data_IF_343242988512
#
_entry.id   IF_343242988512
#
_cell.length_a   1.000
_cell.length_b   1.000
_cell.length_c   1.000
_cell.angle_alpha   90.00
_cell.angle_beta   90.00
_cell.angle_gamma   90.00
#
_symmetry.space_group_name_H-M   'P 1'
#
loop_
_entity.id
_entity.type
_entity.pdbx_description
1 polymer ?
#
# COMPACT_ATOMS: atom_id res chain seq x y z
N UNK A 1 -21.83 3.57 -16.50
CA UNK A 1 -20.75 4.58 -17.47
C UNK A 1 -19.80 3.13 -18.14
N UNK A 2 -19.65 3.00 -19.81
CA UNK A 2 -19.38 2.10 -20.43
C UNK A 2 -17.87 1.93 -20.10
N UNK A 3 -17.12 1.01 -19.69
CA UNK A 3 -16.08 0.81 -20.00
C UNK A 3 -15.22 1.10 -20.94
N UNK A 4 -13.89 1.84 -21.45
CA UNK A 4 -13.40 1.75 -22.45
C UNK A 4 -13.37 0.12 -23.45
N UNK A 5 -13.57 0.11 -24.45
CA UNK A 5 -13.25 -0.96 -24.89
C UNK A 5 -11.87 -1.29 -25.18
N UNK A 6 -11.07 -2.40 -23.86
CA UNK A 6 -9.89 -2.60 -23.99
C UNK A 6 -9.77 -3.70 -24.74
N UNK A 7 -8.91 -3.33 -25.82
CA UNK A 7 -7.91 -4.43 -26.35
C UNK A 7 -7.23 -4.98 -25.62
N UNK A 8 -7.44 -6.29 -24.98
CA UNK A 8 -6.69 -7.15 -23.83
C UNK A 8 -5.06 -6.03 -23.86
N UNK A 9 -5.02 -5.22 -23.00
CA UNK A 9 -3.76 -4.62 -22.35
C UNK A 9 -3.63 -5.67 -20.93
N UNK A 10 -2.27 -6.05 -20.97
CA UNK A 10 -1.52 -6.34 -20.01
C UNK A 10 -0.94 -5.69 -19.24
N UNK A 11 -1.74 -6.51 -17.96
CA UNK A 11 -1.29 -5.91 -16.42
C UNK A 11 0.04 -6.79 -15.78
N UNK A 12 1.01 -6.33 -15.17
CA UNK A 12 1.76 -6.45 -14.06
C UNK A 12 1.48 -6.52 -12.57
N UNK A 13 0.99 -7.54 -11.49
CA UNK A 13 0.92 -7.00 -10.71
C UNK A 13 1.96 -7.99 -9.80
N UNK A 14 2.69 -7.29 -9.07
CA UNK A 14 3.68 -7.77 -7.60
C UNK A 14 3.39 -7.95 -6.55
N UNK A 15 4.23 -8.85 -5.93
CA UNK A 15 3.39 -9.43 -4.33
C UNK A 15 2.54 -9.97 -4.48
N UNK A 16 1.93 -11.11 -5.22
CA UNK A 16 1.35 -11.94 -5.53
C UNK A 16 1.18 -12.95 -4.69
N UNK A 17 1.29 -13.08 -3.20
CA UNK A 17 1.31 -13.77 -2.17
C UNK A 17 0.41 -12.53 -1.11
N UNK A 18 0.13 -11.45 -1.76
CA UNK A 18 -0.19 -10.34 -0.76
C UNK A 18 -2.04 -10.76 -0.29
N UNK A 19 -2.31 -10.49 0.50
CA UNK A 19 -3.92 -11.11 1.12
C UNK A 19 -4.81 -10.06 0.37
N UNK A 20 -4.62 -8.77 -0.52
CA UNK A 20 -5.28 -8.41 -1.44
C UNK A 20 -5.53 -8.75 -3.00
N UNK A 21 -4.54 -9.63 -3.29
CA UNK A 21 -4.12 -10.16 -4.53
C UNK A 21 -5.58 -10.48 -5.39
N UNK A 22 -6.12 -11.74 -4.93
CA UNK A 22 -7.22 -12.03 -4.85
C UNK A 22 -8.52 -11.44 -6.11
N UNK A 23 -8.50 -10.15 -4.86
CA UNK A 23 -9.68 -9.24 -5.02
C UNK A 23 -9.43 -8.24 -6.54
N UNK A 24 -7.70 -7.98 -6.57
CA UNK A 24 -7.16 -7.06 -7.34
C UNK A 24 -7.05 -7.62 -8.43
N UNK A 25 -6.77 -9.01 -8.82
CA UNK A 25 -6.72 -9.81 -9.97
C UNK A 25 -8.33 -9.64 -10.64
N UNK A 26 -9.16 -10.02 -9.25
CA UNK A 26 -11.11 -10.24 -10.07
C UNK A 26 -10.98 -8.51 -10.38
N UNK A 27 -10.80 -7.47 -9.69
CA UNK A 27 -11.26 -6.33 -10.19
C UNK A 27 -10.76 -6.19 -11.75
N UNK A 28 -9.28 -6.59 -11.78
CA UNK A 28 -8.90 -6.25 -13.28
C UNK A 28 -9.22 -7.07 -14.22
N UNK A 29 -9.88 -8.13 -14.16
CA UNK A 29 -10.84 -9.12 -14.78
C UNK A 29 -11.66 -8.60 -15.30
N UNK A 30 -12.53 -7.69 -14.46
CA UNK A 30 -14.23 -6.46 -14.85
C UNK A 30 -13.59 -5.63 -15.85
N UNK A 31 -12.11 -5.42 -16.09
CA UNK A 31 -11.82 -4.73 -17.08
C UNK A 31 -11.02 -4.99 -18.06
N UNK A 32 -11.46 -6.80 -18.64
CA UNK A 32 -10.59 -7.36 -19.69
C UNK A 32 -9.31 -7.19 -19.39
N UNK A 33 -8.42 -6.86 -18.62
CA UNK A 33 -7.49 -7.13 -18.37
C UNK A 33 -6.38 -8.39 -18.88
N UNK A 34 -5.54 -8.57 -19.56
CA UNK A 34 -4.59 -9.80 -19.14
C UNK A 34 -3.64 -9.78 -17.52
N UNK A 35 -3.49 -10.43 -16.88
CA UNK A 35 -2.78 -10.35 -15.84
C UNK A 35 -1.84 -11.20 -15.85
N UNK A 36 -0.81 -10.58 -15.47
CA UNK A 36 1.13 -11.24 -15.06
C UNK A 36 1.79 -10.76 -13.74
N UNK A 37 1.51 -12.17 -12.92
CA UNK A 37 1.55 -12.28 -11.64
C UNK A 37 3.05 -12.16 -11.02
N UNK A 38 3.89 -11.57 -9.81
CA UNK A 38 4.98 -11.97 -10.11
C UNK A 38 5.11 -12.01 -8.04
N UNK A 39 6.01 -12.70 -7.74
CA UNK A 39 6.22 -12.61 -6.30
C UNK A 39 7.65 -13.08 -6.02
N UNK A 40 8.21 -13.31 -5.25
CA UNK A 40 9.24 -14.01 -4.74
C UNK A 40 9.37 -15.44 -4.22
N UNK A 41 8.03 -15.34 -3.95
CA UNK A 41 7.49 -16.80 -3.17
C UNK A 41 7.00 -18.07 -4.26
N UNK A 42 7.33 -18.77 -4.33
CA UNK A 42 6.72 -19.38 -5.23
C UNK A 42 5.71 -20.85 -5.09
N UNK A 43 5.55 -20.40 -4.21
CA UNK A 43 3.75 -20.76 -3.84
C UNK A 43 2.85 -19.21 -3.46
N UNK A 44 3.10 -18.12 -3.98
CA UNK A 44 1.71 -17.38 -3.97
C UNK A 44 0.79 -17.50 -4.63
N UNK A 45 -0.32 -17.65 -3.79
CA UNK A 45 -1.88 -17.63 -4.30
C UNK A 45 -1.95 -16.85 -5.85
N UNK A 46 -1.75 -15.89 -5.68
CA UNK A 46 -1.83 -15.22 -6.92
C UNK A 46 -1.41 -15.35 -8.47
N UNK A 47 -0.54 -16.68 -8.39
CA UNK A 47 0.24 -16.90 -9.29
C UNK A 47 -0.81 -18.55 -10.40
N UNK A 48 -1.91 -18.26 -8.91
CA UNK A 48 -2.82 -19.52 -9.69
C UNK A 48 -4.16 -18.61 -10.05
N UNK A 49 -4.62 -17.76 -9.92
CA UNK A 49 -5.89 -16.80 -10.25
C UNK A 49 -4.92 -15.46 -11.55
N UNK A 50 -3.82 -15.80 -11.64
CA UNK A 50 -3.05 -14.97 -13.33
C UNK A 50 -3.18 -15.71 -13.95
N UNK A 51 -2.80 -14.98 -15.46
CA UNK A 51 -3.30 -15.65 -16.64
C UNK A 51 -1.56 -16.50 -17.15
N UNK A 52 -0.72 -15.50 -16.24
CA UNK A 52 0.68 -15.88 -16.23
C UNK A 52 1.57 -15.27 -14.82
N UNK A 53 2.64 -16.28 -14.60
CA UNK A 53 3.14 -16.10 -13.16
C UNK A 53 4.68 -16.43 -13.29
N UNK A 54 5.57 -15.33 -12.32
CA UNK A 54 6.54 -16.04 -12.84
C UNK A 54 7.02 -15.72 -10.91
N UNK A 55 8.29 -16.22 -10.69
CA UNK A 55 9.27 -15.83 -9.44
C UNK A 55 10.15 -15.33 -9.78
N UNK A 56 10.42 -14.38 -9.18
CA UNK A 56 11.43 -12.82 -9.10
C UNK A 56 12.56 -12.79 -8.27
N UNK A 57 13.46 -12.57 -8.19
CA UNK A 57 14.18 -11.72 -7.27
C UNK A 57 13.45 -11.10 -5.24
N UNK A 58 14.16 -11.12 -4.63
CA UNK A 58 13.25 -10.01 -3.82
C UNK A 58 13.69 -8.74 -4.49
N UNK A 59 12.72 -7.51 -4.19
CA UNK A 59 12.63 -6.42 -4.20
C UNK A 59 13.97 -5.32 -4.16
N UNK A 60 14.07 -5.87 -2.66
CA UNK A 60 15.27 -5.07 -2.52
C UNK A 60 17.21 -5.80 -3.36
N UNK A 61 17.09 -6.51 -4.08
CA UNK A 61 17.99 -7.67 -4.69
C UNK A 61 18.09 -6.30 -6.01
N UNK A 62 19.80 -6.78 -6.45
CA UNK A 62 19.78 -5.82 -7.48
C UNK A 62 19.19 -6.84 -8.63
N UNK A 63 19.41 -7.94 -8.59
CA UNK A 63 18.64 -9.06 -9.53
C UNK A 63 16.99 -8.66 -10.37
N UNK A 64 16.28 -8.18 -9.40
CA UNK A 64 14.90 -8.08 -9.31
C UNK A 64 14.52 -6.98 -10.76
N UNK A 65 15.07 -5.34 -10.42
CA UNK A 65 14.64 -4.88 -12.00
C UNK A 65 14.58 -5.46 -13.43
N UNK A 66 16.21 -6.65 -13.44
CA UNK A 66 16.64 -7.01 -14.33
C UNK A 66 15.25 -8.28 -14.96
N UNK A 67 15.59 -8.79 -13.88
CA UNK A 67 14.29 -9.71 -13.91
C UNK A 67 12.70 -9.61 -14.33
N UNK A 68 12.40 -8.76 -13.62
CA UNK A 68 11.08 -7.65 -13.93
C UNK A 68 11.06 -7.32 -15.21
N UNK A 69 11.93 -6.18 -16.15
CA UNK A 69 11.86 -5.59 -17.26
C UNK A 69 11.97 -7.04 -18.18
N UNK A 70 12.81 -8.14 -18.46
CA UNK A 70 12.62 -9.56 -18.85
C UNK A 70 11.15 -9.91 -19.28
N UNK A 71 10.48 -9.85 -17.80
CA UNK A 71 8.96 -10.64 -17.66
C UNK A 71 8.25 -9.06 -18.62
N UNK A 72 8.78 -8.06 -18.63
CA UNK A 72 7.54 -7.16 -19.15
C UNK A 72 7.62 -6.80 -20.59
N UNK A 73 9.18 -6.77 -21.13
CA UNK A 73 9.32 -7.46 -22.51
C UNK A 73 8.30 -8.24 -23.11
N UNK A 74 8.79 -9.68 -22.35
CA UNK A 74 8.24 -10.87 -22.99
C UNK A 74 7.05 -11.46 -23.48
N UNK A 75 6.21 -10.33 -22.03
CA UNK A 75 4.97 -10.77 -21.87
C UNK A 75 4.30 -9.57 -22.56
N UNK A 76 4.44 -8.46 -23.27
CA UNK A 76 4.14 -7.43 -23.68
C UNK A 76 3.39 -6.48 -22.74
N UNK A 77 3.88 -5.98 -21.48
CA UNK A 77 3.43 -5.42 -20.47
C UNK A 77 3.30 -4.42 -20.72
N UNK A 78 1.89 -3.70 -20.57
CA UNK A 78 1.63 -2.30 -21.00
C UNK A 78 1.33 -1.35 -19.36
N UNK A 79 1.20 -2.21 -18.28
CA UNK A 79 1.17 -1.50 -17.19
C UNK A 79 1.50 -2.53 -15.95
N UNK A 80 2.39 -1.99 -14.57
CA UNK A 80 2.44 -2.43 -13.90
C UNK A 80 2.18 -1.94 -12.22
N UNK A 81 1.80 -2.36 -11.58
CA UNK A 81 0.99 -2.12 -10.47
C UNK A 81 1.88 -2.67 -9.27
N UNK A 82 2.53 -2.10 -8.43
CA UNK A 82 3.40 -2.61 -7.27
C UNK A 82 2.48 -2.57 -6.04
N UNK A 83 2.51 -3.41 -5.06
CA UNK A 83 1.54 -3.26 -3.72
C UNK A 83 2.51 -3.47 -2.41
N UNK A 84 4.42 -3.70 -2.90
CA UNK A 84 5.36 -4.07 -1.89
C UNK A 84 6.43 -2.62 -1.95
N UNK A 85 6.74 -2.68 -0.33
CA UNK A 85 6.94 -1.10 -0.43
C UNK A 85 8.36 -1.05 -0.68
N UNK A 86 9.25 -1.73 -0.45
CA UNK A 86 10.30 -2.36 -0.66
C UNK A 86 10.85 -2.61 -2.52
N UNK A 87 9.60 -2.59 -3.32
CA UNK A 87 9.88 -2.71 -4.58
C UNK A 87 9.88 -1.27 -5.07
N UNK A 88 8.84 -0.55 -4.92
CA UNK A 88 8.34 1.14 -5.60
C UNK A 88 9.85 1.82 -6.14
N UNK A 89 10.58 1.73 -5.34
CA UNK A 89 11.64 2.47 -6.21
C UNK A 89 12.57 2.33 -7.56
N UNK A 90 12.75 0.91 -7.34
CA UNK A 90 12.64 0.18 -8.39
C UNK A 90 12.07 -0.05 -9.47
N UNK A 91 10.67 -0.44 -9.25
CA UNK A 91 9.24 -0.62 -10.18
C UNK A 91 9.18 0.99 -10.76
N UNK A 92 9.28 1.85 -10.42
CA UNK A 92 9.65 3.15 -10.93
C UNK A 92 10.21 3.28 -12.30
N UNK A 93 11.47 2.73 -12.27
CA UNK A 93 12.13 2.87 -13.39
C UNK A 93 11.91 2.45 -14.87
N UNK A 94 10.84 1.43 -14.86
CA UNK A 94 10.51 0.95 -15.77
C UNK A 94 9.60 1.76 -16.41
N UNK A 95 9.37 3.24 -16.16
CA UNK A 95 8.83 4.04 -17.29
C UNK A 95 10.18 4.68 -18.09
N UNK A 96 10.72 4.44 -17.89
CA UNK A 96 12.00 5.41 -18.60
C UNK A 96 12.11 4.08 -19.68
N UNK A 97 10.94 3.05 -19.57
CA UNK A 97 11.03 1.96 -20.67
C UNK A 97 9.85 2.05 -21.32
N UNK A 98 9.03 2.59 -21.24
CA UNK A 98 7.65 3.26 -22.00
C UNK A 98 6.72 2.55 -21.43
N UNK A 99 7.19 1.73 -19.98
CA UNK A 99 5.95 0.82 -19.21
C UNK A 99 5.18 1.88 -18.29
N UNK A 100 3.85 1.42 -18.34
CA UNK A 100 3.06 2.70 -17.21
C UNK A 100 3.10 1.88 -15.93
N UNK A 101 3.54 2.65 -14.70
CA UNK A 101 3.99 2.30 -13.88
C UNK A 101 2.78 3.32 -12.85
N UNK A 102 1.93 2.23 -12.20
CA UNK A 102 0.58 3.26 -11.17
C UNK A 102 1.31 3.07 -9.62
N UNK A 103 2.12 4.26 -9.78
CA UNK A 103 2.26 5.02 -8.18
C UNK A 103 2.76 5.92 -8.49
N UNK A 104 2.74 6.81 -7.46
CA UNK A 104 3.49 8.15 -6.74
C UNK A 104 4.83 8.28 -7.40
N UNK A 105 5.43 9.73 -7.94
CA UNK A 105 6.75 9.98 -8.35
C UNK A 105 7.30 9.40 -6.65
N UNK A 106 8.77 9.17 -7.39
CA UNK A 106 10.06 8.19 -6.76
C UNK A 106 10.26 9.62 -5.47
N UNK A 107 10.15 11.05 -5.50
CA UNK A 107 10.28 11.68 -3.89
C UNK A 107 9.38 11.56 -3.10
N UNK A 108 8.40 11.33 -3.99
CA UNK A 108 7.19 10.90 -2.44
C UNK A 108 7.21 9.75 -2.15
N UNK A 109 7.38 8.73 -3.15
CA UNK A 109 7.98 7.25 -2.63
C UNK A 109 8.67 7.25 -1.82
N UNK A 110 9.59 7.70 -1.83
CA UNK A 110 11.48 7.88 -0.99
C UNK A 110 11.05 8.60 0.65
N UNK A 111 9.82 9.76 0.56
CA UNK A 111 9.52 10.79 1.46
C UNK A 111 8.74 9.78 2.39
N UNK A 112 7.56 8.54 1.79
CA UNK A 112 6.82 8.19 2.94
C UNK A 112 7.37 6.97 3.57
N UNK A 113 8.65 6.37 2.57
CA UNK A 113 8.83 5.19 2.75
C UNK A 113 10.01 5.04 4.32
N UNK A 114 10.53 6.44 3.93
CA UNK A 114 11.51 6.49 5.52
C UNK A 114 10.02 7.32 6.64
N UNK A 115 9.79 6.37 7.53
CA UNK A 115 8.55 6.87 8.05
C UNK A 115 9.16 7.84 9.17
N UNK A 116 10.46 8.28 9.34
CA UNK A 116 10.47 9.38 10.36
C UNK A 116 10.53 10.47 9.96
N UNK A 117 11.37 10.44 8.36
CA UNK A 117 11.32 11.73 7.29
C UNK A 117 9.64 11.94 7.44
N UNK A 118 8.98 11.58 6.98
CA UNK A 118 7.80 11.37 6.44
C UNK A 118 7.34 12.09 7.36
N UNK A 119 6.70 11.58 8.98
CA UNK A 119 6.39 12.56 10.18
C UNK A 119 6.98 13.80 10.24
N UNK A 120 8.08 13.78 9.98
CA UNK A 120 9.03 15.17 10.46
C UNK A 120 8.46 16.37 9.67
N UNK A 121 8.26 15.75 8.17
CA UNK A 121 8.00 16.18 7.28
C UNK A 121 6.48 16.96 7.14
N UNK A 122 5.64 16.27 7.69
CA UNK A 122 4.23 16.40 8.55
C UNK A 122 3.42 17.40 9.25
N UNK A 123 5.01 17.07 10.30
CA UNK A 123 4.48 18.36 11.42
C UNK A 123 5.43 20.00 11.23
N UNK A 124 6.60 19.73 10.40
CA UNK A 124 7.09 21.18 9.42
C UNK A 124 5.57 21.73 8.91
N UNK A 125 4.58 20.83 7.84
CA UNK A 125 3.81 21.45 7.59
C UNK A 125 2.38 22.31 8.26
N UNK A 126 2.75 21.89 9.46
CA UNK A 126 1.33 22.26 10.49
C UNK A 126 0.44 20.74 10.74
N UNK A 127 0.98 20.05 10.06
CA UNK A 127 -0.59 18.47 9.92
C UNK A 127 0.17 17.78 11.65
N UNK A 128 -1.04 17.95 12.06
CA UNK A 128 -0.59 17.36 13.49
C UNK A 128 -0.46 15.36 13.27
N UNK A 129 1.22 15.37 13.76
CA UNK A 129 1.63 13.79 13.78
C UNK A 129 2.29 13.66 14.78
N UNK A 130 1.77 12.32 15.70
CA UNK A 130 2.44 12.09 16.68
C UNK A 130 4.26 12.30 17.07
N UNK A 131 4.58 12.84 17.29
CA UNK A 131 5.82 13.21 18.01
C UNK A 131 6.73 11.73 17.94
N UNK A 132 7.84 11.84 17.18
CA UNK A 132 8.30 10.41 16.45
C UNK A 132 9.92 11.03 16.48
N UNK A 133 10.59 9.89 17.10
CA UNK A 133 12.35 9.87 17.22
C UNK A 133 12.70 8.57 16.45
N UNK A 134 14.19 8.88 16.77
CA UNK A 134 15.01 7.65 16.80
C UNK A 134 14.78 6.83 18.28
N UNK A 135 14.40 5.65 18.14
CA UNK A 135 14.94 4.73 19.58
C UNK A 135 16.58 5.02 19.81
N UNK A 136 17.59 5.22 19.19
CA UNK A 136 18.66 6.19 19.31
C UNK A 136 18.84 7.12 20.10
N UNK A 137 17.86 7.89 19.90
CA UNK A 137 18.00 9.71 19.94
C UNK A 137 16.91 9.81 20.81
N UNK A 138 16.25 9.36 22.00
CA UNK A 138 15.40 9.14 22.71
C UNK A 138 15.84 10.17 23.66
N UNK A 139 14.91 11.65 23.92
CA UNK A 139 15.25 11.77 25.17
C UNK A 139 15.29 11.24 26.19
N UNK A 140 15.90 12.00 27.38
CA UNK A 140 15.71 11.33 28.67
C UNK A 140 14.60 11.43 29.52
N UNK A 141 13.67 12.02 29.65
CA UNK A 141 12.30 12.59 29.80
C UNK A 141 11.30 12.27 28.84
N UNK A 142 11.02 11.45 28.11
CA UNK A 142 10.23 10.61 27.17
C UNK A 142 9.33 10.21 28.23
N UNK A 143 7.97 10.83 28.04
CA UNK A 143 6.70 9.97 28.07
C UNK A 143 6.25 9.14 27.74
N UNK A 144 5.81 7.80 28.32
CA UNK A 144 5.32 6.51 27.64
C UNK A 144 3.11 6.79 27.90
N UNK A 145 2.91 6.30 27.43
CA UNK A 145 2.89 5.08 26.34
C UNK A 145 3.49 5.38 25.00
N UNK A 146 4.77 4.23 24.52
CA UNK A 146 5.37 4.44 23.49
C UNK A 146 4.94 3.92 22.27
N UNK A 147 5.02 3.88 20.73
CA UNK A 147 4.67 3.10 19.95
C UNK A 147 6.10 2.37 19.12
N UNK A 148 6.68 1.41 19.22
CA UNK A 148 7.88 0.87 18.52
C UNK A 148 7.67 0.70 17.18
N UNK A 149 8.16 0.73 16.08
CA UNK A 149 8.39 0.49 14.52
C UNK A 149 9.74 0.56 14.13
N UNK A 150 9.78 -0.23 13.00
CA UNK A 150 10.77 -0.19 12.19
C UNK A 150 10.79 1.08 11.41
N UNK A 151 11.90 1.95 11.29
CA UNK A 151 12.02 3.24 10.60
C UNK A 151 11.44 2.82 9.08
N UNK A 152 11.53 1.81 8.70
CA UNK A 152 11.15 1.25 7.14
C UNK A 152 10.91 -0.04 7.44
N UNK A 153 10.13 -0.78 6.71
CA UNK A 153 9.38 -2.12 6.93
C UNK A 153 7.95 -1.96 6.63
N UNK A 154 6.97 -2.98 6.45
CA UNK A 154 5.69 -3.28 6.20
C UNK A 154 5.07 -4.15 7.27
N UNK A 155 3.61 -3.91 7.35
CA UNK A 155 2.82 -5.69 7.40
C UNK A 155 2.63 -5.58 9.12
N UNK A 156 3.17 -5.16 10.04
CA UNK A 156 3.45 -4.40 11.47
C UNK A 156 4.74 -5.24 12.38
N UNK A 157 5.48 -5.59 11.22
CA UNK A 157 6.56 -6.74 11.79
C UNK A 157 7.12 -5.79 12.46
N UNK A 158 7.69 -6.60 14.02
CA UNK A 158 8.65 -5.70 15.01
C UNK A 158 8.13 -4.48 15.36
N UNK A 159 6.53 -4.13 15.56
CA UNK A 159 6.07 -3.70 16.09
C UNK A 159 5.57 -3.48 17.49
N UNK A 160 5.48 -2.80 18.44
CA UNK A 160 4.83 -3.09 19.72
C UNK A 160 4.50 -1.36 20.28
N UNK A 161 3.42 -1.67 21.12
CA UNK A 161 2.99 -0.77 21.94
C UNK A 161 4.09 -1.10 23.63
N UNK A 162 4.86 0.65 24.33
CA UNK A 162 5.53 -0.17 25.47
C UNK A 162 5.00 0.78 26.51
N UNK A 163 4.99 0.66 27.54
CA UNK A 163 4.13 1.43 28.22
C UNK A 163 4.85 1.97 29.55
N UNK A 164 6.58 1.76 29.52
CA UNK A 164 7.87 2.01 30.46
C UNK A 164 8.62 1.74 29.57
N UNK A 165 9.91 2.42 30.22
CA UNK A 165 11.07 2.47 29.96
C UNK A 165 11.40 1.26 29.91
N UNK A 166 11.29 0.02 31.26
CA UNK A 166 11.06 -1.36 31.38
C UNK A 166 10.91 -1.84 30.23
N UNK A 167 9.48 -1.87 29.86
CA UNK A 167 9.18 -2.42 28.66
C UNK A 167 10.03 -2.13 26.99
N UNK A 168 10.15 -0.96 27.22
CA UNK A 168 11.04 -0.81 26.33
C UNK A 168 12.51 -1.60 25.72
N UNK A 169 13.36 -1.38 27.24
CA UNK A 169 14.32 -2.29 27.24
C UNK A 169 13.96 -3.59 27.05
N UNK A 170 13.09 -4.71 27.53
CA UNK A 170 12.46 -5.59 27.03
C UNK A 170 12.33 -5.56 25.68
N UNK A 171 11.45 -4.82 24.88
CA UNK A 171 11.22 -5.09 23.39
C UNK A 171 13.07 -4.76 22.62
N UNK A 172 13.60 -3.53 23.14
CA UNK A 172 14.95 -4.31 22.47
C UNK A 172 15.96 -5.11 22.46
N UNK A 173 15.73 -5.57 23.34
CA UNK A 173 16.35 -7.00 23.72
C UNK A 173 16.05 -8.40 23.06
N UNK A 174 14.62 -8.22 22.40
CA UNK A 174 13.81 -8.99 21.44
C UNK A 174 13.76 -9.18 20.54
N UNK A 175 14.05 -7.69 19.95
CA UNK A 175 13.86 -6.98 18.82
C UNK A 175 15.08 -7.42 17.91
N UNK A 176 14.53 -8.04 16.37
CA UNK A 176 15.49 -8.53 15.11
C UNK A 176 16.00 -7.66 14.35
N UNK A 177 15.52 -5.84 14.73
CA UNK A 177 16.32 -4.42 14.74
C UNK A 177 16.83 -4.32 15.81
N UNK A 178 18.37 -3.33 15.20
CA UNK A 178 18.90 -2.46 15.72
C UNK A 178 18.30 -1.07 16.53
N UNK A 179 18.38 -0.66 17.88
CA UNK A 179 17.90 0.89 17.57
C UNK A 179 17.85 1.83 16.90
N UNK A 180 18.86 2.22 15.97
CA UNK A 180 19.00 2.95 15.33
C UNK A 180 18.20 2.98 13.93
N UNK A 181 17.70 1.79 13.76
CA UNK A 181 16.50 1.17 12.97
C UNK A 181 14.96 1.32 13.50
N UNK A 182 15.19 1.86 14.47
CA UNK A 182 13.41 1.75 15.02
C UNK A 182 13.35 3.17 15.51
N UNK A 183 12.15 3.11 15.78
CA UNK A 183 11.53 4.25 15.71
C UNK A 183 10.32 4.31 16.87
N UNK A 184 10.62 5.47 17.94
CA UNK A 184 9.35 5.75 19.03
C UNK A 184 8.68 6.90 18.43
N UNK A 185 7.72 6.44 18.77
CA UNK A 185 6.32 7.27 18.13
C UNK A 185 5.34 7.78 19.55
N UNK A 186 4.77 8.70 19.99
CA UNK A 186 3.74 8.90 20.94
C UNK A 186 2.96 8.04 20.57
N UNK A 187 2.62 7.50 21.36
CA UNK A 187 0.93 6.45 21.32
C UNK A 187 -0.29 7.66 21.49
N UNK A 188 -0.92 7.71 20.57
CA UNK A 188 -2.15 8.16 20.34
C UNK A 188 -3.41 7.14 20.36
N UNK A 189 -4.18 7.24 21.42
CA UNK A 189 -5.38 6.33 21.93
C UNK A 189 -6.78 6.81 20.95
N UNK A 190 -7.09 5.85 20.41
CA UNK A 190 -8.69 5.70 19.38
C UNK A 190 -9.09 5.18 18.62
N UNK A 191 -9.58 5.48 17.72
CA UNK A 191 -10.07 4.60 16.15
C UNK A 191 -8.76 4.63 15.52
N UNK A 192 -8.86 3.25 14.88
CA UNK A 192 -7.45 3.47 13.69
C UNK A 192 -8.69 3.48 12.40
N UNK A 193 -8.04 4.14 11.04
CA UNK A 193 -8.11 4.39 9.87
C UNK A 193 -6.88 3.35 8.87
N UNK A 194 -7.63 3.52 7.89
CA UNK A 194 -6.81 3.30 6.88
C UNK A 194 -7.56 4.23 5.51
N UNK A 195 -7.14 4.97 5.07
CA UNK A 195 -7.74 6.19 3.98
C UNK A 195 -7.04 6.23 2.53
N UNK A 196 -8.04 5.98 1.84
CA UNK A 196 -7.43 5.38 0.05
C UNK A 196 -7.57 6.96 0.11
N UNK A 197 -6.69 7.49 -0.66
CA UNK A 197 -6.43 8.61 -1.38
C UNK A 197 -6.14 8.57 -2.90
N UNK A 198 -7.07 9.02 -3.48
CA UNK A 198 -7.29 8.48 -4.86
C UNK A 198 -6.86 9.71 -5.83
N UNK A 199 -5.49 10.17 -6.26
CA UNK A 199 -5.09 11.02 -6.83
C UNK A 199 -3.90 10.05 -8.00
N UNK A 200 -3.82 11.24 -9.08
CA UNK A 200 -3.13 10.95 -10.33
C UNK A 200 -2.47 12.36 -10.74
N UNK A 201 -2.10 12.02 -12.26
CA UNK A 201 -0.93 12.83 -12.54
C UNK A 201 -0.69 14.26 -12.31
N UNK A 202 -1.90 14.74 -12.40
CA UNK A 202 -2.49 16.13 -12.32
C UNK A 202 -2.30 16.76 -10.74
N UNK A 203 -2.31 15.87 -9.88
CA UNK A 203 -2.31 16.05 -8.37
C UNK A 203 -3.93 16.37 -8.05
N UNK A 204 -4.82 16.28 -8.40
CA UNK A 204 -6.23 16.24 -8.41
C UNK A 204 -6.60 14.95 -6.98
N UNK A 205 -6.95 15.55 -6.13
CA UNK A 205 -8.01 14.57 -5.61
C UNK A 205 -9.45 14.38 -5.83
N UNK A 206 -9.06 12.73 -6.66
CA UNK A 206 -10.58 12.32 -7.02
C UNK A 206 -11.72 11.49 -6.30
N UNK A 207 -11.08 10.58 -4.75
CA UNK A 207 -11.99 10.72 -3.95
C UNK A 207 -10.86 10.15 -2.74
N UNK A 208 -11.41 10.42 -1.59
CA UNK A 208 -10.99 10.06 -0.07
C UNK A 208 -12.08 9.35 0.07
N UNK A 209 -11.09 8.09 1.01
CA UNK A 209 -12.35 7.03 1.67
C UNK A 209 -12.04 6.41 2.87
N UNK A 210 -12.26 7.03 3.98
CA UNK A 210 -11.74 6.68 5.15
C UNK A 210 -12.57 4.95 5.68
N UNK A 211 -11.66 3.98 6.03
CA UNK A 211 -11.67 2.91 6.33
C UNK A 211 -11.23 2.80 8.09
N UNK A 212 -12.80 2.92 8.76
CA UNK A 212 -11.87 2.20 10.07
C UNK A 212 -12.23 0.57 10.05
N UNK A 213 -11.02 0.47 11.26
CA UNK A 213 -10.38 -1.06 11.29
C UNK A 213 -10.98 -1.30 12.49
N UNK A 214 -12.04 -2.71 12.16
CA UNK A 214 -12.68 -3.28 13.51
C UNK A 214 -11.86 -4.18 13.91
N UNK A 215 -10.69 -4.90 13.24
CA UNK A 215 -9.81 -5.66 13.41
C UNK A 215 -8.55 -6.13 12.65
N UNK A 216 -7.50 -6.35 13.12
CA UNK A 216 -6.55 -6.43 12.31
C UNK A 216 -5.09 -7.34 12.77
N UNK A 217 -5.29 -8.43 12.09
CA UNK A 217 -3.58 -9.28 12.69
C UNK A 217 -2.91 -9.39 11.33
N UNK A 218 -1.96 -8.08 11.85
CA UNK A 218 -0.94 -7.80 10.81
C UNK A 218 -1.61 -6.97 9.90
N UNK A 219 -2.48 -7.41 9.29
CA UNK A 219 -3.38 -7.15 7.71
C UNK A 219 -4.64 -7.10 8.56
N UNK A 220 -5.19 -6.20 7.84
CA UNK A 220 -7.03 -5.53 8.35
C UNK A 220 -7.94 -7.12 7.71
N UNK A 221 -8.64 -7.45 8.93
CA UNK A 221 -9.36 -8.42 8.55
C UNK A 221 -10.99 -8.15 8.85
N UNK A 222 -11.08 -6.70 9.30
CA UNK A 222 -12.09 -6.31 9.32
C UNK A 222 -12.26 -4.58 9.01
N UNK A 223 -13.00 -3.90 8.50
CA UNK A 223 -13.41 -2.68 8.21
C UNK A 223 -14.59 -2.34 7.27
N UNK A 224 -14.75 -0.72 8.03
CA UNK A 224 -16.18 -0.75 7.70
C UNK A 224 -15.83 1.15 6.92
N UNK A 225 -16.74 1.53 5.71
CA UNK A 225 -15.98 2.60 4.82
C UNK A 225 -17.06 3.66 6.19
N UNK A 226 -16.32 4.84 6.74
CA UNK A 226 -16.87 6.03 7.40
C UNK A 226 -17.05 7.42 6.60
N UNK A 227 -17.94 8.32 6.62
CA UNK A 227 -17.59 9.77 6.04
C UNK A 227 -17.43 10.24 7.65
N UNK A 228 -16.10 11.19 7.29
CA UNK A 228 -15.47 11.70 8.12
C UNK A 228 -14.92 13.17 7.48
N UNK A 229 -15.66 13.94 7.94
CA UNK A 229 -14.77 16.07 7.01
C UNK A 229 -13.18 16.19 7.67
N UNK A 230 -13.35 15.75 9.15
CA UNK A 230 -11.87 15.84 9.65
C UNK A 230 -10.84 15.09 9.07
N UNK A 231 -11.16 13.77 8.70
CA UNK A 231 -10.07 12.64 7.83
C UNK A 231 -10.32 13.33 6.26
N UNK A 232 -10.94 13.75 6.10
CA UNK A 232 -11.05 14.07 4.65
C UNK A 232 -10.26 14.91 4.32
N UNK A 233 -10.48 16.29 5.39
CA UNK A 233 -9.89 17.60 5.48
C UNK A 233 -8.61 17.40 4.97
N UNK A 234 -7.77 16.14 5.94
CA UNK A 234 -6.55 16.32 6.60
C UNK A 234 -5.98 15.61 5.63
N UNK A 235 -6.61 14.66 4.46
CA UNK A 235 -5.89 14.01 3.57
C UNK A 235 -5.96 14.56 2.40
N UNK A 236 -6.93 15.74 2.04
CA UNK A 236 -6.27 16.53 1.32
C UNK A 236 -5.78 17.80 1.75
N UNK A 237 -5.14 18.45 2.92
CA UNK A 237 -4.11 19.04 2.77
C UNK A 237 -2.59 18.33 3.02
N UNK A 238 -2.62 16.68 3.51
CA UNK A 238 -1.45 16.19 2.68
C UNK A 238 -0.74 16.30 1.50
N UNK A 239 -1.96 16.11 0.85
CA UNK A 239 -2.14 16.05 -0.80
C UNK A 239 -1.77 17.49 -1.19
N UNK A 240 -2.03 18.54 -0.72
CA UNK A 240 -2.06 19.96 -1.19
C UNK A 240 -0.49 20.45 -0.89
N UNK A 241 -0.18 19.74 0.18
CA UNK A 241 0.96 20.00 0.93
C UNK A 241 2.58 18.73 0.28
N UNK A 242 2.06 18.00 -0.28
CA UNK A 242 2.94 17.13 -0.74
C UNK A 242 2.96 16.29 -2.11
N UNK A 243 1.62 16.65 -2.88
CA UNK A 243 1.09 16.66 -4.03
C UNK A 243 2.02 15.35 -5.15
N UNK A 244 1.47 14.69 -4.35
CA UNK A 244 1.14 13.14 -4.88
C UNK A 244 0.78 13.08 -6.29
N UNK A 245 1.46 12.55 -7.15
CA UNK A 245 0.69 12.38 -8.34
C UNK A 245 0.23 11.08 -9.24
N UNK A 246 0.52 10.06 -7.90
CA UNK A 246 -0.57 8.25 -7.75
C UNK A 246 -0.84 8.41 -6.41
N UNK A 247 -1.72 7.26 -6.34
CA UNK A 247 -2.34 6.45 -5.39
C UNK A 247 -1.39 6.70 -3.74
N UNK A 248 -1.90 6.72 -2.79
CA UNK A 248 -1.47 6.86 -1.72
C UNK A 248 -2.43 6.24 -0.73
N UNK A 249 -2.24 5.56 0.36
CA UNK A 249 -2.91 5.54 2.07
C UNK A 249 -2.47 5.94 2.96
N UNK A 250 -3.66 6.76 3.90
CA UNK A 250 -2.70 7.00 5.05
C UNK A 250 -3.37 6.67 5.77
N UNK A 251 -2.70 5.89 6.84
CA UNK A 251 -3.13 5.45 8.52
C UNK A 251 -2.85 6.47 9.22
N UNK A 252 -4.44 6.62 10.23
CA UNK A 252 -4.19 7.38 11.22
C UNK A 252 -5.22 7.17 12.00
N UNK A 253 -4.54 7.59 13.40
CA UNK A 253 -6.27 7.04 14.86
C UNK A 253 -6.58 8.69 14.66
N UNK A 254 -7.89 8.02 14.71
CA UNK A 254 -9.26 9.02 15.38
C UNK A 254 -9.41 9.41 16.77
N UNK A 255 -8.64 10.30 17.66
CA UNK A 255 -9.00 9.92 18.89
C UNK A 255 -10.35 10.57 19.28
N UNK A 256 -10.46 10.07 20.47
CA UNK A 256 -12.19 10.32 21.17
C UNK A 256 -12.54 12.05 20.96
N UNK A 257 -11.87 12.76 21.17
CA UNK A 257 -12.85 14.42 20.90
C UNK A 257 -12.54 14.90 19.07
N UNK A 258 -12.69 13.53 18.24
CA UNK A 258 -12.53 13.61 16.85
C UNK A 258 -11.21 14.48 16.09
N UNK A 259 -9.68 14.54 16.76
CA UNK A 259 -8.81 14.87 15.87
C UNK A 259 -7.83 13.47 15.43
N UNK A 260 -7.84 14.16 14.19
CA UNK A 260 -7.23 12.81 13.34
C UNK A 260 -5.61 13.25 13.28
N UNK A 261 -4.86 11.89 13.84
CA UNK A 261 -3.60 11.98 13.62
C UNK A 261 -3.10 10.59 12.83
N UNK A 262 -2.63 11.37 11.44
CA UNK A 262 -1.33 10.27 10.52
C UNK A 262 0.04 9.61 11.29
N UNK A 263 -0.12 8.34 11.46
CA UNK A 263 1.34 7.73 11.89
C UNK A 263 1.77 6.96 11.06
N UNK A 264 1.27 6.67 9.77
CA UNK A 264 1.74 6.53 8.16
C UNK A 264 1.51 6.97 7.04
N UNK A 265 2.23 7.31 6.30
CA UNK A 265 1.50 7.10 4.63
C UNK A 265 2.63 6.55 3.56
N UNK A 266 1.66 5.57 3.21
CA UNK A 266 2.24 4.39 2.17
C UNK A 266 2.16 5.32 0.69
N UNK A 267 2.51 4.79 -0.12
CA UNK A 267 2.34 5.26 -1.58
C UNK A 267 2.47 4.45 -2.62
N UNK A 268 1.21 3.83 -2.24
CA UNK A 268 0.56 2.86 -2.89
C UNK A 268 -0.41 2.79 -2.78
N UNK A 269 -1.28 1.63 -3.54
CA UNK A 269 -2.76 0.96 -3.18
C UNK A 269 -3.01 0.24 -1.80
N UNK A 270 -3.53 0.60 -1.08
CA UNK A 270 -3.93 -0.01 0.21
C UNK A 270 -4.51 -1.90 0.35
N UNK A 271 -3.76 -2.16 1.34
CA UNK A 271 -4.60 -3.99 1.21
C UNK A 271 -5.87 -4.19 1.80
N UNK A 272 -6.59 -3.06 1.70
CA UNK A 272 -8.36 -3.25 1.72
C UNK A 272 -9.10 -2.33 0.61
N UNK A 273 -8.18 -2.03 -0.49
CA UNK A 273 -8.84 -1.59 -1.82
C UNK A 273 -9.91 -2.43 -2.36
N UNK A 274 -10.38 -3.63 -2.41
CA UNK A 274 -11.19 -4.08 -2.57
C UNK A 274 -12.29 -3.83 -1.65
N UNK A 275 -12.25 -3.18 -0.50
CA UNK A 275 -12.97 -2.65 0.41
C UNK A 275 -13.65 -1.21 -0.68
N UNK A 276 -12.53 -0.08 -0.94
CA UNK A 276 -13.02 1.06 -1.61
C UNK A 276 -13.90 0.37 -3.02
N UNK A 277 -13.79 -0.34 -3.79
CA UNK A 277 -14.19 -1.37 -4.90
C UNK A 277 -15.51 -1.20 -4.34
N UNK A 278 -15.73 -2.26 -3.12
CA UNK A 278 -17.57 -2.28 -3.11
C UNK A 278 -18.08 -0.95 -2.80
N UNK A 279 -17.08 -0.28 -2.31
CA UNK A 279 -17.94 0.80 -1.79
C UNK A 279 -18.59 1.86 -3.13
N UNK A 280 -17.72 1.78 -3.88
CA UNK A 280 -18.42 2.61 -5.33
C UNK A 280 -17.06 2.94 -5.82
N UNK A 281 -15.93 2.91 -5.42
CA UNK A 281 -14.58 3.55 -5.80
C UNK A 281 -13.64 2.80 -6.26
N UNK A 282 -13.80 2.30 -7.62
CA UNK A 282 -12.62 1.34 -8.16
C UNK A 282 -11.17 2.69 -8.30
N UNK A 283 -10.88 2.37 -7.40
CA UNK A 283 -9.42 3.40 -7.53
C UNK A 283 -8.22 2.18 -8.39
N UNK A 284 -8.64 1.10 -8.43
CA UNK A 284 -7.37 0.40 -8.81
C UNK A 284 -7.81 0.27 -10.47
N UNK A 285 -8.91 0.11 -10.89
CA UNK A 285 -9.63 0.02 -12.55
C UNK A 285 -9.13 1.55 -12.86
N UNK A 286 -9.78 2.35 -12.62
CA UNK A 286 -10.12 3.72 -12.88
C UNK A 286 -8.90 4.47 -12.42
N UNK A 287 -7.78 4.37 -12.08
CA UNK A 287 -6.41 4.85 -11.86
C UNK A 287 -5.53 4.09 -13.37
N UNK A 288 -5.92 2.47 -13.07
CA UNK A 288 -5.25 1.87 -14.77
C UNK A 288 -5.61 2.82 -15.94
N UNK A 289 -7.27 2.95 -15.85
CA UNK A 289 -7.87 3.30 -17.32
C UNK A 289 -7.43 4.76 -17.33
N UNK A 290 -7.59 5.75 -16.17
CA UNK A 290 -6.28 6.96 -16.64
C UNK A 290 -4.98 7.02 -16.82
N UNK A 291 -4.51 5.99 -16.29
CA UNK A 291 -2.78 5.83 -16.94
C UNK A 291 -2.76 5.26 -18.53
N UNK A 292 -3.51 4.38 -18.28
CA UNK A 292 -3.57 3.92 -19.72
C UNK A 292 -4.36 4.54 -21.22
N UNK A 293 -5.04 4.93 -21.27
CA UNK A 293 -6.00 6.03 -22.07
C UNK A 293 -6.48 7.02 -21.76
N UNK A 294 -5.78 7.80 -20.75
CA UNK A 294 -5.81 9.15 -20.38
C UNK A 294 -6.76 9.26 -19.19
N UNK A 295 -6.71 10.96 -18.43
CA UNK A 295 -7.42 11.54 -17.41
C UNK A 295 -9.45 10.89 -17.56
N UNK A 296 -9.82 11.43 -18.77
CA UNK A 296 -10.91 11.24 -19.41
C UNK A 296 -11.65 9.91 -19.74
N UNK A 297 -10.82 9.17 -19.33
CA UNK A 297 -10.87 7.41 -19.75
C UNK A 297 -12.02 7.50 -18.57
N UNK A 298 -12.10 7.68 -16.90
CA UNK A 298 -12.39 7.03 -16.06
C UNK A 298 -12.27 8.28 -15.21
N UNK A 299 -14.08 8.42 -14.40
CA UNK A 299 -14.63 9.59 -13.72
C UNK A 299 -15.01 9.00 -12.24
N UNK A 300 -14.24 9.35 -11.29
CA UNK A 300 -14.79 8.94 -10.15
C UNK A 300 -16.38 9.54 -9.44
N UNK A 301 -16.87 8.47 -8.77
CA UNK A 301 -18.17 8.71 -8.38
C UNK A 301 -18.53 8.97 -6.87
N UNK A 302 -19.67 9.65 -5.90
CA UNK A 302 -19.80 8.87 -4.55
C UNK A 302 -19.79 7.96 -4.06
N UNK A 303 -19.05 7.56 -2.95
CA UNK A 303 -19.00 6.08 -2.21
C UNK A 303 -20.21 6.01 -1.13
N UNK A 304 -20.44 4.97 -1.26
CA UNK A 304 -21.33 4.14 0.09
C UNK A 304 -20.64 4.14 1.41
N UNK A 305 -21.18 5.39 2.41
CA UNK A 305 -21.00 4.93 3.60
C UNK A 305 -21.26 3.35 4.53
N UNK A 306 -20.70 3.01 4.86
CA UNK A 306 -21.47 1.29 6.24
C UNK A 306 -20.71 0.34 4.63
N UNK A 307 -20.38 0.44 3.52
CA UNK A 307 -19.97 -0.85 3.38
C UNK A 307 -18.77 -1.11 4.57
N UNK A 308 -18.86 -3.15 4.71
CA UNK A 308 -18.16 -3.77 5.41
C UNK A 308 -17.34 -4.77 4.87
N UNK A 309 -16.02 -4.26 5.12
CA UNK A 309 -14.93 -5.83 4.97
C UNK A 309 -14.81 -6.67 6.16
N UNK A 310 -15.19 -7.98 5.26
CA UNK A 310 -15.23 -9.36 6.44
C UNK A 310 -13.88 -10.03 5.10
N UNK A 311 -12.51 -10.53 5.99
CA UNK A 311 -11.99 -11.00 5.64
C UNK A 311 -11.68 -12.14 5.85
N UNK A 312 -11.65 -13.19 4.96
CA UNK A 312 -11.41 -14.75 4.99
C UNK A 312 -10.26 -15.33 3.99
N UNK A 313 -9.78 -16.59 4.59
CA UNK A 313 -9.02 -17.35 3.78
C UNK A 313 -9.97 -18.14 2.85
N UNK A 314 -9.53 -18.30 1.87
CA UNK A 314 -9.71 -19.66 0.79
C UNK A 314 -8.98 -20.62 0.50
N UNK A 315 -8.91 -21.55 0.26
CA UNK A 315 -8.25 -22.48 -0.37
C UNK A 315 -8.08 -22.85 -1.52
N UNK A 316 -6.96 -23.16 -2.24
CA UNK A 316 -6.86 -23.21 -3.95
C UNK A 316 -6.26 -24.99 -3.90
N UNK A 317 -6.97 -25.64 -4.93
CA UNK A 317 -6.81 -26.81 -5.13
C UNK A 317 -6.52 -27.11 -6.88
N UNK A 318 -5.43 -27.43 -6.86
CA UNK A 318 -4.15 -27.26 -8.14
C UNK A 318 -3.99 -28.21 -8.68
N UNK A 319 -3.67 -28.74 -9.85
CA UNK A 319 -3.13 -30.22 -10.33
C UNK A 319 -1.25 -29.74 -9.74
N UNK A 320 -0.87 -30.93 -9.46
CA UNK A 320 0.45 -30.85 -9.07
C UNK A 320 1.17 -30.25 -10.56
N UNK A 321 1.08 -31.09 -11.38
CA UNK A 321 1.60 -30.40 -12.98
C UNK A 321 1.64 -28.34 -13.01
N UNK A 322 0.56 -28.10 -12.45
CA UNK A 322 0.63 -26.71 -12.97
C UNK A 322 1.34 -25.91 -11.52
N UNK A 323 1.35 -26.33 -10.57
CA UNK A 323 2.62 -26.20 -9.44
C UNK A 323 3.75 -26.28 -9.52
N UNK A 324 4.16 -27.08 -10.28
CA UNK A 324 5.76 -27.41 -10.96
C UNK A 324 5.82 -27.08 -12.30
N UNK A 325 5.06 -26.29 -13.01
CA UNK A 325 5.17 -25.15 -13.96
C UNK A 325 5.75 -24.15 -13.78
N UNK A 326 4.94 -23.63 -12.83
CA UNK A 326 5.57 -22.09 -11.89
C UNK A 326 6.61 -21.88 -11.36
N UNK A 327 7.07 -22.87 -10.99
CA UNK A 327 8.19 -23.66 -9.99
C UNK A 327 9.45 -23.92 -11.16
N UNK A 328 9.38 -24.36 -12.39
CA UNK A 328 10.71 -24.60 -13.04
C UNK A 328 10.81 -23.19 -14.43
N UNK A 329 10.01 -22.39 -13.98
CA UNK A 329 10.46 -20.74 -14.78
C UNK A 329 11.38 -19.95 -13.65
N UNK A 330 12.49 -20.64 -13.05
CA UNK A 330 13.37 -20.26 -11.97
C UNK A 330 14.58 -19.89 -13.00
N UNK A 331 14.52 -19.38 -13.85
CA UNK A 331 15.87 -19.51 -14.84
C UNK A 331 15.97 -17.70 -15.28
#
# INVERSE_FOLDING_TARGET
MTKPECTAKTVLLTGAGGPAIAGMISIFRTWGYRIVAVDMLPFASGFFLADKSFVVPPGNSPAFLPALTRICRDEKVNAVVSVVDEELPRVAELEQLGITVVQPRLDFVNLCTDKLRCMKELMRAGINAPATWLVSELPGDIAFPLFIKPRVGRGSRGCGRVDSAEELRIFLANSAYAAPQLLAQTFIAGAEFTVSVVVWRDGEVQAVVPKEIISKVGVTKAAVTRRNAKIESLCTAIQNQFRADGPFNVQLVLTEDGEPFPFEINPRFSTSITLTNAAGVDELGGLLAQALFGRESFHFSGWSEGTVLIRHTTDQFIPESRFLEVNRSRG
#
